data_IF_780691060325
#
_entry.id   IF_780691060325
#
_cell.length_a   1.000
_cell.length_b   1.000
_cell.length_c   1.000
_cell.angle_alpha   90.00
_cell.angle_beta   90.00
_cell.angle_gamma   90.00
#
_symmetry.space_group_name_H-M   'P 1'
#
loop_
_entity.id
_entity.type
_entity.pdbx_description
1 polymer ?
#
# COMPACT_ATOMS: atom_id res chain seq x y z
N UNK A 1 18.80 33.22 -8.71
CA UNK A 1 18.15 32.95 -7.90
C UNK A 1 16.22 33.20 -8.04
N UNK A 2 15.41 32.26 -8.47
CA UNK A 2 14.34 32.83 -8.90
C UNK A 2 13.36 34.07 -8.29
N UNK A 3 12.47 34.45 -8.62
CA UNK A 3 11.43 35.48 -8.32
C UNK A 3 10.72 34.82 -6.70
N UNK A 4 10.22 33.52 -7.02
CA UNK A 4 9.71 32.61 -6.44
C UNK A 4 10.40 31.91 -5.37
N UNK A 5 11.59 31.66 -5.30
CA UNK A 5 12.72 31.17 -3.89
C UNK A 5 12.37 32.26 -2.79
N UNK A 6 12.28 33.47 -3.44
CA UNK A 6 12.56 34.96 -2.38
C UNK A 6 11.09 34.82 -1.56
N UNK A 7 10.28 34.10 -2.61
CA UNK A 7 8.73 34.40 -1.45
C UNK A 7 8.67 32.80 -0.46
N UNK A 8 9.27 31.61 -0.89
CA UNK A 8 9.49 30.92 -0.32
C UNK A 8 10.05 31.09 1.32
N UNK A 9 11.38 31.55 0.76
CA UNK A 9 11.77 32.00 1.83
C UNK A 9 11.24 33.16 3.00
N UNK A 10 11.02 33.94 2.53
CA UNK A 10 10.04 34.66 3.68
C UNK A 10 9.10 34.08 4.32
N UNK A 11 8.72 33.06 4.21
CA UNK A 11 7.35 32.26 4.29
C UNK A 11 8.16 31.54 5.75
N UNK A 12 9.09 30.87 5.69
CA UNK A 12 10.23 30.18 7.04
C UNK A 12 10.09 30.40 8.22
N UNK A 13 9.63 29.97 8.72
CA UNK A 13 10.38 30.18 10.43
C UNK A 13 11.25 29.58 11.02
N UNK A 14 12.95 30.31 10.93
CA UNK A 14 13.95 30.05 11.43
C UNK A 14 13.56 29.96 13.41
N UNK A 15 14.77 28.75 13.49
CA UNK A 15 14.36 28.30 15.01
C UNK A 15 15.16 30.18 15.81
N UNK A 16 15.17 29.87 17.22
CA UNK A 16 15.88 31.00 17.79
C UNK A 16 17.16 30.75 17.97
N UNK A 17 17.58 31.75 17.83
CA UNK A 17 19.22 31.66 18.03
C UNK A 17 19.81 31.09 19.64
N UNK A 18 20.34 30.28 19.50
CA UNK A 18 21.01 29.66 20.12
C UNK A 18 21.92 30.94 21.03
N UNK A 19 21.96 31.09 22.26
CA UNK A 19 22.73 32.06 22.84
C UNK A 19 24.52 31.08 22.70
N UNK A 20 25.10 32.20 22.25
CA UNK A 20 26.77 32.22 21.79
C UNK A 20 26.80 31.17 20.52
N UNK A 21 25.90 30.88 20.02
CA UNK A 21 26.32 30.95 18.25
C UNK A 21 26.64 32.25 17.41
N UNK A 22 27.51 31.96 16.29
CA UNK A 22 28.13 33.08 15.91
C UNK A 22 27.36 33.70 14.77
N UNK A 23 26.66 32.97 14.22
CA UNK A 23 25.35 33.37 13.22
C UNK A 23 24.37 33.38 13.50
N UNK A 24 23.49 34.20 12.79
CA UNK A 24 21.99 33.88 12.80
C UNK A 24 21.46 32.56 12.14
N UNK A 25 20.63 32.07 12.70
CA UNK A 25 20.42 30.95 11.66
C UNK A 25 19.50 31.36 10.33
N UNK A 26 19.40 32.41 9.94
CA UNK A 26 18.57 32.65 9.05
C UNK A 26 19.89 32.52 7.50
N UNK A 27 21.33 33.54 8.43
CA UNK A 27 22.54 33.10 7.41
C UNK A 27 23.31 31.87 7.40
N UNK A 28 22.53 30.72 8.47
CA UNK A 28 23.07 29.58 7.88
C UNK A 28 22.62 28.88 7.08
N UNK A 29 24.25 28.66 6.46
CA UNK A 29 23.32 27.97 5.06
C UNK A 29 22.76 26.67 4.85
N UNK A 30 23.30 25.78 6.13
CA UNK A 30 22.52 24.28 6.15
C UNK A 30 21.55 24.67 6.81
N UNK A 31 20.64 25.49 7.80
CA UNK A 31 19.45 25.74 8.07
C UNK A 31 18.48 26.07 6.82
N UNK A 32 18.63 26.93 6.22
CA UNK A 32 18.13 27.43 4.92
C UNK A 32 17.95 26.74 3.47
N UNK A 33 18.80 25.62 4.02
CA UNK A 33 18.74 24.58 2.84
C UNK A 33 17.70 23.03 3.52
N UNK A 34 17.82 23.07 4.48
CA UNK A 34 17.33 22.52 5.40
C UNK A 34 15.68 22.29 5.17
N UNK A 35 15.39 23.54 5.27
CA UNK A 35 14.38 24.69 5.26
C UNK A 35 13.45 24.16 3.81
N UNK A 36 14.17 24.35 2.73
CA UNK A 36 13.84 24.27 1.29
C UNK A 36 13.47 22.61 0.96
N UNK A 37 14.46 21.88 1.64
CA UNK A 37 14.30 20.50 1.28
C UNK A 37 13.10 20.03 1.92
N UNK A 38 12.52 20.56 3.39
CA UNK A 38 11.39 20.15 3.86
C UNK A 38 10.39 20.74 3.42
N UNK A 39 10.16 21.69 2.60
CA UNK A 39 9.44 22.67 1.48
C UNK A 39 8.95 22.08 0.48
N UNK A 40 9.69 21.48 -0.05
CA UNK A 40 9.66 21.36 -1.34
C UNK A 40 10.02 19.69 -1.20
N UNK A 41 10.01 18.76 -0.46
CA UNK A 41 9.37 17.22 -0.18
C UNK A 41 7.69 17.34 -0.08
N UNK A 42 7.46 16.78 -0.89
CA UNK A 42 5.89 16.58 -1.39
C UNK A 42 5.69 16.05 -0.19
N UNK A 43 4.80 16.57 0.93
CA UNK A 43 4.73 15.70 2.16
C UNK A 43 3.44 14.78 2.11
N UNK A 44 4.40 13.72 1.48
CA UNK A 44 3.19 12.47 1.23
C UNK A 44 1.89 12.34 2.27
N UNK A 45 0.99 12.68 1.87
CA UNK A 45 0.01 12.89 3.15
C UNK A 45 -0.36 11.15 3.02
N UNK A 46 0.44 10.58 3.94
CA UNK A 46 0.56 9.10 4.78
C UNK A 46 -1.46 8.44 4.47
N UNK A 47 -1.97 9.62 5.91
CA UNK A 47 -3.66 9.66 5.76
C UNK A 47 -4.20 9.25 4.33
N UNK A 48 -3.89 9.97 3.01
CA UNK A 48 -4.63 9.68 1.78
C UNK A 48 -4.00 8.29 1.18
N UNK A 49 -2.56 8.07 1.39
CA UNK A 49 -1.93 6.68 0.79
C UNK A 49 -2.82 5.70 1.28
N UNK A 50 -2.75 5.74 2.63
CA UNK A 50 -3.67 4.73 3.62
C UNK A 50 -5.57 4.48 3.33
N UNK A 51 -5.88 5.52 2.75
CA UNK A 51 -7.26 5.67 2.10
C UNK A 51 -7.23 5.03 0.80
N UNK A 52 -6.26 4.89 0.47
CA UNK A 52 -6.16 3.97 -0.91
C UNK A 52 -6.08 2.26 -0.97
N UNK A 53 -4.95 2.08 0.59
CA UNK A 53 -4.89 0.98 0.64
C UNK A 53 -5.73 0.31 1.35
N UNK A 54 -6.75 0.75 2.22
CA UNK A 54 -7.33 -0.14 2.97
C UNK A 54 -9.20 -0.52 2.39
N UNK A 55 -9.41 0.21 1.18
CA UNK A 55 -10.92 -0.15 0.47
C UNK A 55 -10.61 -1.26 -0.52
N UNK A 56 -8.62 -1.38 -1.21
CA UNK A 56 -8.75 -2.31 -1.64
C UNK A 56 -8.91 -3.38 -1.99
N UNK A 57 -9.73 -4.32 -2.58
CA UNK A 57 -10.35 -5.47 -3.08
C UNK A 57 -10.44 -6.06 -4.40
N UNK A 58 -10.05 -7.24 -4.34
CA UNK A 58 -9.84 -8.04 -5.51
C UNK A 58 -11.76 -7.59 -6.88
N UNK A 59 -10.56 -7.07 -8.02
CA UNK A 59 -11.78 -6.56 -8.60
C UNK A 59 -12.25 -7.93 -9.14
N UNK A 60 -13.49 -8.34 -9.51
CA UNK A 60 -14.14 -9.56 -10.27
C UNK A 60 -12.95 -10.20 -11.80
N UNK A 61 -13.07 -11.31 -11.78
CA UNK A 61 -11.77 -11.63 -12.54
C UNK A 61 -10.43 -11.49 -12.23
N UNK A 62 -9.92 -10.33 -11.49
CA UNK A 62 -8.84 -10.12 -11.17
C UNK A 62 -7.71 -11.33 -10.71
N UNK A 63 -6.66 -12.04 -11.55
CA UNK A 63 -5.64 -12.85 -10.76
C UNK A 63 -5.44 -12.21 -9.63
N UNK A 64 -5.47 -13.16 -8.67
CA UNK A 64 -4.75 -13.25 -7.08
C UNK A 64 -3.15 -12.24 -7.32
N UNK A 65 -2.35 -12.56 -7.93
CA UNK A 65 -1.37 -12.36 -8.18
C UNK A 65 -1.05 -11.02 -8.34
N UNK A 66 -2.58 -10.38 -9.44
CA UNK A 66 -2.20 -8.88 -9.80
C UNK A 66 -3.11 -8.27 -8.71
N UNK A 67 -3.63 -8.95 -7.85
CA UNK A 67 -4.76 -7.90 -6.34
C UNK A 67 -2.73 -7.97 -5.33
N UNK A 68 -2.60 -8.93 -5.20
CA UNK A 68 -1.51 -9.21 -4.14
C UNK A 68 -0.43 -8.21 -4.91
N UNK A 69 0.23 -8.17 -5.96
CA UNK A 69 1.44 -6.70 -6.12
C UNK A 69 0.16 -5.44 -6.65
N UNK A 70 -0.93 -5.27 -6.12
CA UNK A 70 -1.45 -3.74 -6.68
C UNK A 70 -1.15 -3.61 -4.74
N UNK A 71 -1.94 -4.65 -3.76
CA UNK A 71 -2.06 -4.05 -2.06
C UNK A 71 -0.06 -4.23 -1.86
N UNK A 72 0.51 -4.69 -2.19
CA UNK A 72 2.38 -4.55 -2.35
C UNK A 72 2.51 -2.92 -2.29
N UNK A 73 2.63 -2.74 -3.74
CA UNK A 73 3.04 -1.34 -4.22
C UNK A 73 2.14 -0.42 -3.81
N UNK A 74 0.87 -0.23 -3.07
CA UNK A 74 0.51 0.48 -2.08
C UNK A 74 0.93 0.77 -0.88
N UNK A 75 1.15 -0.57 -0.04
CA UNK A 75 1.75 -0.45 1.31
C UNK A 75 2.90 0.17 1.17
N UNK A 76 3.75 0.57 0.31
CA UNK A 76 5.19 1.05 -0.15
C UNK A 76 5.22 2.36 0.79
N UNK A 77 4.25 3.08 0.24
CA UNK A 77 4.10 4.82 0.72
C UNK A 77 2.89 5.05 1.91
N UNK A 78 2.56 3.76 2.62
CA UNK A 78 1.46 3.63 3.72
C UNK A 78 2.30 3.81 5.14
N UNK A 79 3.70 3.92 4.98
CA UNK A 79 4.49 3.96 6.35
C UNK A 79 3.81 3.23 7.30
N UNK A 80 4.27 2.02 6.96
CA UNK A 80 3.22 0.64 8.33
C UNK A 80 4.27 0.64 8.90
N UNK A 81 4.24 0.38 10.29
CA UNK A 81 5.10 -0.57 10.91
C UNK A 81 5.22 -1.98 11.30
N UNK A 82 4.72 -3.00 10.52
CA UNK A 82 4.62 -4.30 10.17
C UNK A 82 3.56 -4.40 8.39
N UNK A 83 4.64 -3.67 7.36
CA UNK A 83 3.87 -4.11 6.61
C UNK A 83 3.22 -5.11 5.81
N UNK A 84 4.22 -6.38 5.82
CA UNK A 84 3.81 -7.39 6.00
C UNK A 84 2.38 -8.04 6.71
N UNK A 85 2.28 -7.92 7.94
CA UNK A 85 0.68 -7.94 8.86
C UNK A 85 -0.38 -6.80 7.90
N UNK A 86 -0.02 -5.69 7.31
CA UNK A 86 -1.06 -4.70 6.70
C UNK A 86 -1.51 -5.76 5.69
N UNK A 87 -0.30 -6.31 4.64
CA UNK A 87 -0.71 -6.64 3.26
C UNK A 87 -1.30 -7.96 3.67
N UNK A 88 -1.20 -9.10 4.32
CA UNK A 88 -1.78 -10.15 4.64
C UNK A 88 -2.88 -9.90 4.99
N UNK A 89 -3.49 -8.96 6.36
CA UNK A 89 -4.85 -8.67 6.59
C UNK A 89 -5.96 -8.37 5.36
N UNK A 90 -4.94 -6.91 4.61
CA UNK A 90 -5.88 -6.75 3.36
C UNK A 90 -5.54 -8.21 2.34
N UNK A 91 -5.19 -8.67 2.38
CA UNK A 91 -5.07 -9.44 1.34
C UNK A 91 -6.43 -10.85 1.52
N UNK A 92 -6.87 -10.97 3.08
CA UNK A 92 -7.51 -11.99 3.37
C UNK A 92 -8.86 -11.53 3.59
N UNK A 93 -8.91 -9.70 3.57
CA UNK A 93 -10.17 -9.27 3.61
C UNK A 93 -10.86 -8.99 2.49
N UNK A 94 -9.60 -8.83 1.33
CA UNK A 94 -10.22 -8.59 0.41
C UNK A 94 -10.28 -9.46 -1.04
N UNK A 95 -9.58 -10.67 -0.85
CA UNK A 95 -10.33 -11.76 -1.54
C UNK A 95 -12.06 -11.54 -2.27
N UNK A 96 -11.54 -11.97 -3.44
CA UNK A 96 -13.07 -12.48 -4.16
C UNK A 96 -13.98 -13.51 -3.97
N UNK A 97 -12.82 -14.60 -3.38
CA UNK A 97 -13.50 -15.79 -2.93
C UNK A 97 -13.73 -15.86 -1.69
N UNK A 98 -14.92 -15.84 -1.18
CA UNK A 98 -15.68 -15.43 0.30
C UNK A 98 -14.95 -16.79 1.29
N UNK A 99 -15.34 -17.97 0.35
CA UNK A 99 -14.57 -19.75 1.47
C UNK A 99 -13.48 -19.60 1.68
N UNK A 100 -12.66 -19.01 0.65
CA UNK A 100 -11.24 -18.83 1.00
C UNK A 100 -11.04 -17.88 1.91
N UNK A 101 -11.44 -16.82 2.16
CA UNK A 101 -11.66 -15.77 3.22
C UNK A 101 -11.69 -16.61 4.60
N UNK A 102 -12.68 -16.92 4.37
CA UNK A 102 -13.43 -17.51 5.82
C UNK A 102 -12.84 -18.65 6.32
N UNK A 103 -12.05 -19.78 5.40
CA UNK A 103 -11.17 -20.54 5.90
C UNK A 103 -9.73 -19.56 6.36
N UNK A 104 -9.04 -18.97 6.17
CA UNK A 104 -7.66 -18.00 6.39
C UNK A 104 -8.44 -17.24 8.10
N UNK A 105 -9.62 -16.73 7.74
CA UNK A 105 -10.21 -16.28 9.24
C UNK A 105 -10.38 -17.16 10.51
N UNK A 106 -10.88 -18.60 10.45
CA UNK A 106 -10.59 -19.69 11.14
C UNK A 106 -9.33 -20.00 11.51
N UNK A 107 -8.11 -20.01 10.60
CA UNK A 107 -6.67 -20.25 11.02
C UNK A 107 -6.63 -19.26 12.17
N UNK A 108 -5.53 -19.95 13.68
CA UNK A 108 -5.71 -18.56 14.28
C UNK A 108 -4.52 -17.79 14.67
N UNK A 109 -3.54 -17.99 13.71
CA UNK A 109 -2.49 -16.97 12.72
C UNK A 109 -1.88 -17.58 11.14
N UNK A 110 -3.05 -17.13 10.20
CA UNK A 110 -2.25 -17.03 9.39
C UNK A 110 -1.07 -16.02 8.91
N UNK A 111 -0.14 -16.48 8.28
CA UNK A 111 0.97 -16.21 7.71
C UNK A 111 1.07 -15.42 6.37
N UNK A 112 1.65 -13.88 6.35
CA UNK A 112 1.49 -13.48 4.25
C UNK A 112 1.80 -14.97 3.59
N UNK A 113 2.59 -15.75 3.96
CA UNK A 113 3.57 -16.85 3.17
C UNK A 113 2.01 -17.48 3.13
N UNK A 114 1.29 -18.29 4.02
CA UNK A 114 0.23 -19.02 4.07
C UNK A 114 -0.94 -18.47 3.27
N UNK A 115 -1.61 -17.49 3.79
CA UNK A 115 -2.79 -16.71 2.96
C UNK A 115 -2.40 -16.38 1.50
N UNK A 116 -1.08 -16.38 0.70
CA UNK A 116 -0.28 -16.37 -0.40
C UNK A 116 -0.72 -17.77 -1.15
N UNK A 117 -0.25 -18.81 -0.49
CA UNK A 117 -0.08 -20.45 -0.88
C UNK A 117 -1.82 -20.84 -0.66
N UNK A 118 -2.77 -20.31 0.23
CA UNK A 118 -4.05 -20.91 0.14
C UNK A 118 -4.48 -20.47 -0.96
N UNK A 119 -4.91 -18.69 -0.87
CA UNK A 119 -5.16 -17.65 -2.36
C UNK A 119 -4.79 -18.03 -3.63
N UNK A 120 -3.82 -18.97 -3.92
CA UNK A 120 -3.37 -19.43 -5.22
C UNK A 120 -3.76 -20.78 -5.73
N UNK A 121 -3.96 -21.46 -4.43
CA UNK A 121 -4.40 -22.74 -4.39
C UNK A 121 -5.71 -22.97 -4.73
N UNK A 122 -6.57 -21.93 -4.31
CA UNK A 122 -8.03 -22.38 -4.72
C UNK A 122 -8.15 -21.79 -6.07
N UNK A 123 -7.43 -20.66 -6.60
CA UNK A 123 -7.46 -20.19 -7.93
C UNK A 123 -7.23 -20.97 -9.09
N UNK A 124 -6.53 -21.62 -8.83
CA UNK A 124 -6.36 -22.96 -9.99
C UNK A 124 -7.30 -23.53 -10.09
N UNK A 125 -7.93 -24.06 -8.49
CA UNK A 125 -9.01 -25.59 -8.81
C UNK A 125 -10.09 -24.87 -8.98
N UNK A 126 -10.81 -23.49 -9.38
CA UNK A 126 -11.91 -22.79 -9.94
C UNK A 126 -11.83 -23.38 -11.37
N UNK A 127 -10.41 -22.64 -11.53
CA UNK A 127 -10.33 -22.83 -13.63
C UNK A 127 -10.85 -23.95 -13.42
N UNK A 128 -10.37 -25.13 -12.64
CA UNK A 128 -10.09 -26.77 -13.02
C UNK A 128 -11.59 -27.43 -12.98
N UNK A 129 -12.50 -26.40 -12.01
CA UNK A 129 -14.20 -26.87 -11.78
C UNK A 129 -14.94 -26.20 -12.89
N UNK A 130 -14.31 -24.82 -13.50
CA UNK A 130 -15.13 -24.30 -14.59
C UNK A 130 -14.74 -25.45 -15.79
N UNK A 131 -13.75 -25.95 -15.87
CA UNK A 131 -13.30 -26.35 -17.22
C UNK A 131 -13.88 -27.47 -17.15
N UNK A 132 -14.08 -28.38 -16.40
CA UNK A 132 -15.16 -29.67 -15.92
C UNK A 132 -16.34 -30.04 -16.47
N UNK A 133 -17.18 -28.24 -15.63
CA UNK A 133 -18.28 -28.39 -16.15
C UNK A 133 -18.32 -27.84 -17.55
N UNK A 134 -17.87 -27.46 -17.90
CA UNK A 134 -18.07 -27.51 -19.43
C UNK A 134 -17.85 -28.98 -21.02
N UNK A 135 -17.62 -29.55 -20.03
CA UNK A 135 -17.43 -31.45 -20.78
C UNK A 135 -18.54 -32.07 -20.31
N UNK A 136 -19.69 -31.66 -19.60
CA UNK A 136 -21.02 -32.64 -19.51
C UNK A 136 -22.06 -32.54 -19.58
N UNK A 137 -22.68 -31.63 -20.59
CA UNK A 137 -23.95 -31.58 -20.99
C UNK A 137 -24.00 -32.10 -22.44
N UNK A 138 -23.24 -33.00 -23.16
CA UNK A 138 -23.96 -33.85 -24.42
C UNK A 138 -23.55 -35.42 -24.53
N UNK A 139 -24.99 -35.77 -22.95
CA UNK A 139 -24.77 -37.57 -23.59
C UNK A 139 -26.23 -37.84 -22.79
N UNK A 140 -27.42 -37.08 -22.58
CA UNK A 140 -28.64 -37.34 -22.34
C UNK A 140 -30.00 -36.41 -22.99
N UNK A 141 -29.66 -36.90 -24.75
CA UNK A 141 -30.91 -37.24 -25.77
C UNK A 141 -30.06 -37.20 -27.17
N UNK A 142 -30.27 -38.66 -27.78
CA UNK A 142 -30.39 -39.35 -28.58
C UNK A 142 -30.04 -41.23 -28.57
#
# INVERSE_FOLDING_TARGET
MGLDATKVYKTFKFPVRAEGAANDPQDDYNIVIGLFDAYFVPKKNIFHERTQFYPRSQHNGEPVETFLRAISDLSLTCNFDNPEEAIRDRLVLGLQDQEVARKLQLEENPTLETAISTARSNWKLIKWVCLGKAGMTQSILS
#
